data_IF_995832443719
#
_entry.id   IF_995832443719
#
_cell.length_a   1.000
_cell.length_b   1.000
_cell.length_c   1.000
_cell.angle_alpha   90.00
_cell.angle_beta   90.00
_cell.angle_gamma   90.00
#
_symmetry.space_group_name_H-M   'P 1'
#
loop_
_entity.id
_entity.type
_entity.pdbx_description
1 polymer ?
#
# COMPACT_ATOMS: atom_id res chain seq x y z
N UNK A 1 -22.38 -19.12 -18.36
CA UNK A 1 -21.58 -19.58 -17.43
C UNK A 1 -21.71 -19.22 -16.05
N UNK A 2 -22.41 -20.02 -15.54
CA UNK A 2 -23.21 -19.68 -14.37
C UNK A 2 -22.16 -19.69 -13.14
N UNK A 3 -21.67 -18.99 -12.29
CA UNK A 3 -20.90 -18.68 -11.27
C UNK A 3 -21.42 -17.76 -10.25
N UNK A 4 -21.43 -18.84 -8.78
CA UNK A 4 -21.81 -17.90 -7.65
C UNK A 4 -20.66 -17.10 -7.10
N UNK A 5 -21.13 -15.98 -6.94
CA UNK A 5 -20.58 -14.77 -6.28
C UNK A 5 -20.37 -14.72 -4.79
N UNK A 6 -19.70 -14.26 -3.81
CA UNK A 6 -20.11 -14.14 -2.58
C UNK A 6 -19.14 -12.76 -1.89
N UNK A 7 -19.66 -11.60 -1.78
CA UNK A 7 -18.74 -10.75 -1.74
C UNK A 7 -19.19 -10.58 0.01
N UNK A 8 -17.81 -9.84 0.66
CA UNK A 8 -18.23 -9.90 2.04
C UNK A 8 -17.45 -8.67 2.45
N UNK A 9 -18.33 -7.92 2.92
CA UNK A 9 -17.74 -6.40 2.85
C UNK A 9 -17.74 -6.58 4.75
N UNK A 10 -16.08 -6.38 5.22
CA UNK A 10 -15.33 -7.00 6.37
C UNK A 10 -15.62 -5.18 7.27
N UNK A 11 -15.62 -3.92 6.70
CA UNK A 11 -16.23 -2.84 7.76
C UNK A 11 -17.54 -2.73 7.93
N UNK A 12 -18.93 -3.12 6.97
CA UNK A 12 -20.09 -2.81 7.80
C UNK A 12 -20.67 -4.41 7.69
N UNK A 13 -19.90 -5.30 7.64
CA UNK A 13 -20.57 -6.96 8.60
C UNK A 13 -21.37 -7.45 7.23
N UNK A 14 -21.66 -6.67 5.96
CA UNK A 14 -22.56 -7.30 5.15
C UNK A 14 -21.74 -8.40 4.45
N UNK A 15 -22.60 -9.31 4.05
CA UNK A 15 -22.59 -10.73 3.09
C UNK A 15 -23.59 -10.39 2.09
N UNK A 16 -22.87 -10.72 0.90
CA UNK A 16 -23.85 -10.04 -0.27
C UNK A 16 -23.36 -11.72 -1.14
N UNK A 17 -24.65 -12.75 -1.52
CA UNK A 17 -24.31 -13.66 -2.04
C UNK A 17 -25.39 -13.30 -3.30
N UNK A 18 -24.74 -14.24 -4.40
CA UNK A 18 -25.49 -13.91 -5.97
C UNK A 18 -25.26 -14.81 -6.92
N UNK A 19 -26.06 -15.11 -8.06
CA UNK A 19 -25.37 -16.37 -8.92
C UNK A 19 -25.34 -15.64 -10.37
N UNK A 20 -24.58 -15.17 -11.17
CA UNK A 20 -24.16 -14.56 -11.81
C UNK A 20 -23.55 -14.71 -13.24
N UNK A 21 -22.82 -13.80 -13.96
CA UNK A 21 -21.88 -14.22 -14.86
C UNK A 21 -20.72 -13.25 -14.26
N UNK A 22 -19.46 -13.96 -14.32
CA UNK A 22 -18.08 -13.00 -14.83
C UNK A 22 -17.45 -13.18 -15.55
N UNK A 23 -17.36 -11.48 -15.59
CA UNK A 23 -16.34 -11.46 -16.92
C UNK A 23 -14.76 -10.73 -16.80
N UNK A 24 -13.90 -11.51 -17.23
CA UNK A 24 -12.65 -11.25 -17.26
C UNK A 24 -11.98 -10.27 -18.59
N UNK A 25 -11.37 -9.25 -18.51
CA UNK A 25 -10.23 -8.69 -18.81
C UNK A 25 -9.26 -8.89 -19.15
N UNK A 26 -8.56 -7.97 -19.70
CA UNK A 26 -6.90 -7.43 -19.40
C UNK A 26 -6.80 -6.71 -17.87
N UNK A 27 -7.65 -6.07 -17.96
CA UNK A 27 -7.75 -4.53 -16.90
C UNK A 27 -8.82 -5.25 -15.63
N UNK A 28 -9.78 -5.75 -15.38
CA UNK A 28 -10.57 -6.02 -14.77
C UNK A 28 -11.52 -7.55 -15.09
N UNK A 29 -11.62 -7.69 -13.56
CA UNK A 29 -13.15 -8.57 -13.54
C UNK A 29 -14.59 -7.67 -13.52
N UNK A 30 -15.51 -8.47 -13.67
CA UNK A 30 -16.93 -7.50 -13.57
C UNK A 30 -17.62 -8.78 -13.23
N UNK A 31 -18.45 -8.90 -12.52
CA UNK A 31 -19.68 -9.89 -11.73
C UNK A 31 -20.86 -9.03 -12.31
N UNK A 32 -21.66 -9.94 -12.50
CA UNK A 32 -22.95 -9.18 -12.88
C UNK A 32 -23.81 -10.52 -12.68
N UNK A 33 -25.14 -10.02 -11.66
CA UNK A 33 -26.02 -10.78 -11.11
C UNK A 33 -26.88 -11.04 -12.45
N UNK A 34 -27.09 -12.22 -12.65
CA UNK A 34 -28.77 -12.72 -13.40
C UNK A 34 -29.66 -12.07 -12.48
N UNK A 35 -29.74 -11.45 -11.62
CA UNK A 35 -31.20 -11.26 -10.67
C UNK A 35 -30.51 -9.97 -9.48
N UNK A 36 -31.22 -8.90 -9.61
CA UNK A 36 -30.53 -8.04 -8.61
C UNK A 36 -30.63 -8.80 -6.98
N UNK A 37 -30.06 -8.48 -6.58
CA UNK A 37 -29.96 -8.88 -4.99
C UNK A 37 -30.13 -7.57 -4.13
N UNK A 38 -31.07 -7.03 -3.95
CA UNK A 38 -31.44 -5.86 -3.07
C UNK A 38 -31.07 -4.62 -4.25
N UNK A 39 -29.69 -3.81 -3.54
CA UNK A 39 -29.44 -2.78 -4.35
C UNK A 39 -28.48 -3.06 -5.35
N UNK A 40 -28.16 -4.39 -4.91
CA UNK A 40 -27.20 -5.19 -5.84
C UNK A 40 -26.67 -5.55 -6.93
N UNK A 41 -26.36 -5.35 -8.29
CA UNK A 41 -26.67 -5.62 -9.57
C UNK A 41 -25.39 -6.07 -9.87
N UNK A 42 -24.34 -5.65 -9.59
CA UNK A 42 -23.09 -5.64 -10.54
C UNK A 42 -22.23 -5.67 -9.65
N UNK A 43 -20.59 -5.66 -9.87
CA UNK A 43 -19.56 -5.64 -8.97
C UNK A 43 -18.25 -5.78 -9.62
N UNK A 44 -17.53 -4.58 -9.90
CA UNK A 44 -16.40 -4.37 -10.91
C UNK A 44 -14.91 -4.22 -9.88
N UNK A 45 -14.01 -5.16 -10.28
CA UNK A 45 -12.68 -5.47 -9.76
C UNK A 45 -11.71 -5.20 -10.58
N UNK A 46 -11.25 -4.51 -10.21
CA UNK A 46 -9.84 -4.15 -11.13
C UNK A 46 -8.56 -4.90 -10.58
N UNK A 47 -8.22 -5.39 -11.72
CA UNK A 47 -7.05 -6.69 -11.37
C UNK A 47 -5.70 -6.01 -10.82
N UNK A 48 -5.49 -4.72 -10.96
CA UNK A 48 -4.51 -4.18 -10.33
C UNK A 48 -4.78 -3.92 -8.76
N UNK A 49 -6.16 -4.15 -8.41
CA UNK A 49 -5.93 -3.96 -7.09
C UNK A 49 -6.89 -5.32 -6.55
N UNK A 50 -6.85 -6.79 -7.07
CA UNK A 50 -6.73 -7.79 -6.32
C UNK A 50 -5.47 -8.24 -5.49
N UNK A 51 -5.64 -8.59 -4.63
CA UNK A 51 -4.21 -9.30 -4.23
C UNK A 51 -5.08 -10.49 -3.09
N UNK A 52 -4.14 -11.79 -3.04
CA UNK A 52 -4.44 -12.81 -2.44
C UNK A 52 -5.36 -13.30 -2.28
N UNK A 53 -5.07 -13.88 -3.96
CA UNK A 53 -5.93 -14.88 -4.76
C UNK A 53 -5.35 -16.00 -3.88
N UNK A 54 -6.70 -17.28 -4.02
CA UNK A 54 -6.06 -18.75 -3.80
C UNK A 54 -7.36 -19.81 -4.47
N UNK A 55 -7.13 -20.37 -5.27
CA UNK A 55 -7.48 -21.42 -5.79
C UNK A 55 -7.81 -22.75 -4.81
N UNK A 56 -9.09 -23.07 -4.51
CA UNK A 56 -9.22 -23.78 -3.85
C UNK A 56 -10.31 -25.10 -4.82
N UNK A 57 -9.42 -26.12 -4.20
CA UNK A 57 -10.09 -27.61 -5.35
C UNK A 57 -10.43 -28.42 -3.89
N UNK A 58 -11.89 -28.22 -3.06
CA UNK A 58 -12.31 -29.32 -2.29
C UNK A 58 -12.78 -30.40 -3.42
N UNK A 59 -12.56 -32.13 -2.88
CA UNK A 59 -13.07 -33.09 -2.91
C UNK A 59 -14.50 -33.31 -3.13
N UNK A 60 -15.34 -32.86 -1.91
CA UNK A 60 -16.81 -32.62 -1.77
C UNK A 60 -17.59 -31.32 -2.32
N UNK A 61 -16.94 -30.04 -2.71
CA UNK A 61 -17.50 -29.14 -2.55
C UNK A 61 -17.28 -28.45 -3.86
N UNK A 62 -17.59 -27.49 -4.87
CA UNK A 62 -17.53 -27.03 -5.52
C UNK A 62 -16.11 -26.29 -5.51
N UNK A 63 -15.25 -26.00 -6.93
CA UNK A 63 -14.19 -25.50 -7.18
C UNK A 63 -14.52 -23.53 -6.86
N UNK A 64 -13.58 -22.83 -6.15
CA UNK A 64 -13.34 -21.24 -5.84
C UNK A 64 -12.65 -21.15 -5.80
N UNK A 65 -12.42 -19.55 -6.34
CA UNK A 65 -11.56 -19.14 -5.78
C UNK A 65 -11.89 -17.95 -4.97
N UNK A 66 -10.60 -17.43 -4.30
CA UNK A 66 -11.38 -16.31 -3.00
C UNK A 66 -10.23 -15.08 -3.07
N UNK A 67 -10.41 -14.07 -3.02
CA UNK A 67 -9.17 -12.97 -3.07
C UNK A 67 -10.28 -12.33 -2.04
N UNK A 68 -9.03 -10.59 -2.71
CA UNK A 68 -9.71 -8.93 -1.86
C UNK A 68 -9.48 -8.21 -2.69
N UNK A 69 -9.77 -7.54 -2.28
CA UNK A 69 -9.87 -6.07 -3.63
C UNK A 69 -9.60 -5.19 -3.08
N UNK A 70 -8.80 -4.22 -3.26
CA UNK A 70 -8.64 -3.16 -2.23
C UNK A 70 -9.67 -1.54 -3.01
N UNK A 71 -10.23 -0.91 -2.40
CA UNK A 71 -11.18 0.24 -2.90
C UNK A 71 -9.96 1.14 -3.96
N UNK A 72 -10.80 1.38 -4.70
CA UNK A 72 -10.68 2.71 -5.84
C UNK A 72 -10.77 3.70 -4.75
N UNK A 73 -9.75 4.96 -4.25
CA UNK A 73 -10.21 5.70 -3.54
C UNK A 73 -10.12 7.01 -4.62
N UNK A 74 -11.39 7.82 -4.61
CA UNK A 74 -11.44 9.20 -5.10
C UNK A 74 -10.77 9.79 -4.95
N UNK A 75 -10.08 10.83 -5.96
CA UNK A 75 -8.97 12.18 -5.66
C UNK A 75 -10.26 12.75 -4.61
N UNK A 76 -9.53 13.65 -2.98
CA UNK A 76 -9.80 14.38 -2.70
C UNK A 76 -10.53 13.44 -1.28
N UNK A 77 -10.63 12.11 -1.09
CA UNK A 77 -11.22 11.49 -0.19
C UNK A 77 -10.17 10.84 0.49
N UNK A 78 -10.11 10.45 1.96
CA UNK A 78 -9.24 9.95 2.71
C UNK A 78 -9.46 8.60 2.70
N UNK A 79 -8.68 7.67 2.77
CA UNK A 79 -8.53 6.20 2.38
C UNK A 79 -9.54 4.97 3.61
N UNK A 80 -9.07 5.68 4.68
CA UNK A 80 -9.83 5.05 6.03
C UNK A 80 -10.95 4.69 5.71
N UNK A 81 -12.34 6.17 5.10
CA UNK A 81 -13.26 5.67 4.47
C UNK A 81 -13.68 4.43 3.81
N UNK A 82 -12.54 3.61 3.55
CA UNK A 82 -13.30 2.39 2.31
C UNK A 82 -12.22 1.33 2.97
N UNK A 83 -13.20 0.22 2.89
CA UNK A 83 -12.50 -0.97 3.47
C UNK A 83 -11.85 -1.74 2.38
N UNK A 84 -10.54 -2.99 2.58
CA UNK A 84 -10.90 -3.75 1.58
C UNK A 84 -11.73 -4.90 1.61
N UNK A 85 -12.34 -5.25 -0.02
CA UNK A 85 -13.63 -6.07 0.12
C UNK A 85 -13.39 -7.47 -0.07
N UNK A 86 -13.45 -8.54 0.97
CA UNK A 86 -13.38 -10.05 0.26
C UNK A 86 -14.28 -10.36 -0.44
N UNK A 87 -13.71 -11.39 -1.57
CA UNK A 87 -14.59 -11.80 -2.84
C UNK A 87 -14.74 -13.30 -2.87
N UNK A 88 -15.19 -14.29 -3.13
CA UNK A 88 -15.12 -15.55 -3.18
C UNK A 88 -16.55 -15.93 -4.57
N UNK A 89 -15.59 -16.84 -5.46
CA UNK A 89 -16.31 -17.20 -6.86
C UNK A 89 -16.05 -18.76 -7.00
N UNK A 90 -17.85 -18.74 -6.85
CA UNK A 90 -17.55 -20.42 -6.54
C UNK A 90 -18.08 -20.86 -8.21
N UNK A 91 -17.69 -21.78 -8.90
CA UNK A 91 -17.69 -22.92 -9.93
C UNK A 91 -18.35 -24.22 -9.93
N UNK A 92 -19.88 -23.84 -9.75
CA UNK A 92 -20.66 -25.04 -9.56
C UNK A 92 -21.13 -25.67 -10.96
N UNK A 93 -21.22 -24.75 -12.17
CA UNK A 93 -21.59 -25.46 -13.29
C UNK A 93 -20.19 -25.35 -14.28
N UNK A 94 -19.12 -25.91 -13.73
CA UNK A 94 -17.71 -25.95 -14.65
C UNK A 94 -17.14 -25.28 -15.05
N UNK A 95 -15.91 -25.26 -16.26
CA UNK A 95 -15.32 -23.58 -16.53
C UNK A 95 -13.82 -23.18 -15.34
N UNK A 96 -14.00 -23.75 -14.88
CA UNK A 96 -12.55 -23.34 -14.02
C UNK A 96 -11.53 -23.55 -14.25
N UNK A 97 -11.50 -24.68 -15.28
CA UNK A 97 -10.32 -25.17 -15.79
C UNK A 97 -9.71 -24.20 -16.95
N UNK A 98 -10.68 -23.31 -17.54
CA UNK A 98 -10.44 -22.69 -18.65
C UNK A 98 -10.21 -20.65 -17.93
N UNK A 99 -11.06 -20.43 -16.78
CA UNK A 99 -11.22 -19.36 -16.32
C UNK A 99 -9.83 -19.54 -15.06
N UNK A 100 -9.60 -20.38 -14.36
CA UNK A 100 -8.59 -20.26 -13.80
C UNK A 100 -6.94 -19.75 -14.07
N UNK A 101 -6.58 -20.61 -15.46
CA UNK A 101 -5.48 -20.36 -15.75
C UNK A 101 -5.43 -18.72 -16.41
N UNK A 102 -6.31 -18.81 -17.09
CA UNK A 102 -6.20 -17.19 -17.87
C UNK A 102 -6.36 -15.91 -16.49
N UNK A 103 -7.30 -16.08 -15.57
CA UNK A 103 -7.01 -15.00 -14.45
C UNK A 103 -5.82 -15.21 -13.89
N UNK A 104 -4.79 -15.97 -13.33
CA UNK A 104 -3.89 -16.41 -12.83
C UNK A 104 -2.74 -15.75 -13.88
N UNK A 105 -2.67 -16.00 -15.02
CA UNK A 105 -1.73 -15.37 -16.24
C UNK A 105 -2.18 -13.77 -16.51
N UNK A 106 -3.24 -13.64 -16.29
CA UNK A 106 -3.73 -11.93 -16.38
C UNK A 106 -2.97 -10.92 -15.46
N UNK A 107 -3.32 -11.78 -14.21
CA UNK A 107 -3.10 -11.18 -12.90
C UNK A 107 -1.62 -11.24 -12.32
N UNK A 108 -1.04 -11.67 -13.22
CA UNK A 108 0.35 -11.77 -13.07
C UNK A 108 1.15 -10.46 -14.08
N UNK A 109 0.49 -10.80 -15.18
CA UNK A 109 0.62 -9.74 -16.42
C UNK A 109 0.64 -8.18 -15.63
N UNK A 110 -0.44 -7.92 -15.73
CA UNK A 110 -0.59 -6.72 -14.79
C UNK A 110 0.78 -6.08 -14.37
N UNK A 111 0.96 -7.15 -13.12
CA UNK A 111 1.40 -6.94 -11.78
C UNK A 111 2.76 -6.62 -12.51
N UNK A 112 3.59 -7.31 -13.36
CA UNK A 112 4.50 -7.43 -14.00
C UNK A 112 4.86 -5.90 -14.69
N UNK A 113 4.12 -5.50 -15.18
CA UNK A 113 3.24 -4.65 -16.34
C UNK A 113 3.59 -2.85 -14.67
N UNK A 114 3.48 -3.15 -14.26
CA UNK A 114 3.09 -2.22 -13.01
C UNK A 114 4.81 -2.13 -12.69
N UNK A 115 5.06 -3.26 -12.17
CA UNK A 115 6.90 -2.97 -11.94
C UNK A 115 7.50 -2.45 -12.43
N UNK A 116 7.49 -2.78 -14.15
CA UNK A 116 8.12 -2.55 -15.05
C UNK A 116 8.07 -1.17 -15.51
N UNK A 117 6.65 -0.68 -15.05
CA UNK A 117 6.47 1.23 -15.79
C UNK A 117 6.65 1.99 -14.01
N UNK A 118 6.41 1.53 -13.39
CA UNK A 118 6.90 2.27 -12.09
C UNK A 118 8.07 1.51 -11.70
N UNK A 119 9.28 2.05 -12.30
CA UNK A 119 10.44 0.99 -11.34
C UNK A 119 10.26 1.96 -9.84
N UNK A 120 10.31 0.84 -9.11
CA UNK A 120 10.06 1.05 -8.24
C UNK A 120 11.26 2.16 -7.54
N UNK A 121 11.15 3.20 -7.24
CA UNK A 121 11.98 4.11 -5.81
C UNK A 121 11.52 3.16 -4.53
N UNK A 122 11.60 2.01 -4.29
CA UNK A 122 12.31 1.50 -3.50
C UNK A 122 13.63 0.88 -3.92
N UNK A 123 14.42 1.08 -4.43
CA UNK A 123 15.84 2.30 -3.39
C UNK A 123 15.24 1.92 -2.04
N UNK A 124 15.68 1.94 -0.96
CA UNK A 124 15.25 2.43 0.10
C UNK A 124 15.61 4.27 -0.13
N UNK A 125 14.54 5.02 0.04
CA UNK A 125 14.35 5.81 0.20
C UNK A 125 15.74 6.09 2.05
N UNK A 126 17.02 6.04 1.85
CA UNK A 126 18.01 6.81 2.41
C UNK A 126 17.47 7.82 1.65
N UNK A 127 16.90 8.95 2.87
CA UNK A 127 16.96 10.19 2.97
C UNK A 127 18.33 10.83 2.49
N UNK A 128 17.92 11.63 1.54
CA UNK A 128 19.25 12.21 0.70
C UNK A 128 19.92 13.16 1.61
N UNK A 129 19.90 12.74 2.21
CA UNK A 129 21.04 13.21 3.55
C UNK A 129 21.70 12.37 4.32
N UNK A 130 20.88 10.78 4.15
CA UNK A 130 21.99 9.79 4.65
C UNK A 130 23.04 9.48 3.82
N UNK A 131 23.29 10.18 2.48
CA UNK A 131 24.33 9.59 1.85
C UNK A 131 25.18 9.00 2.92
N UNK A 132 25.37 7.67 2.75
CA UNK A 132 26.05 6.59 3.78
C UNK A 132 27.76 7.03 3.78
N UNK A 133 28.19 7.52 5.08
CA UNK A 133 29.59 7.72 5.15
C UNK A 133 30.50 7.09 3.98
N UNK A 134 30.68 7.67 3.18
CA UNK A 134 31.80 6.50 2.31
C UNK A 134 32.81 6.73 3.15
N UNK A 135 34.04 5.50 3.10
CA UNK A 135 35.12 5.20 3.85
C UNK A 135 36.04 6.57 3.48
N UNK A 136 35.84 7.44 2.27
CA UNK A 136 36.65 7.45 1.71
C UNK A 136 36.41 9.57 2.18
N UNK A 137 35.11 9.47 2.67
CA UNK A 137 34.52 10.61 3.48
C UNK A 137 35.00 11.16 4.85
N UNK A 138 35.57 9.71 5.63
CA UNK A 138 36.09 9.63 7.03
C UNK A 138 37.63 9.76 6.84
N UNK A 139 38.05 9.48 5.23
CA UNK A 139 39.38 9.62 5.05
C UNK A 139 39.74 10.97 4.49
N UNK A 140 38.79 11.74 4.11
CA UNK A 140 39.11 13.19 3.46
C UNK A 140 38.70 14.27 5.17
N UNK A 141 38.47 13.79 6.05
CA UNK A 141 38.08 14.77 6.87
C UNK A 141 38.78 14.59 8.34
N UNK A 142 40.13 13.86 8.25
CA UNK A 142 41.57 13.61 9.00
C UNK A 142 42.45 14.45 8.26
N UNK A 143 42.81 15.06 8.41
CA UNK A 143 44.32 15.85 8.06
C UNK A 143 45.49 14.48 8.75
N UNK A 144 46.29 14.85 8.23
CA UNK A 144 47.52 14.22 8.99
C UNK A 144 47.64 14.20 10.53
N UNK A 145 47.18 13.45 11.54
CA UNK A 145 47.49 14.07 12.72
C UNK A 145 49.13 13.53 12.88
N UNK A 146 49.92 14.27 13.40
CA UNK A 146 51.49 13.71 14.13
C UNK A 146 51.35 13.19 15.20
N UNK A 147 51.70 12.08 15.79
CA UNK A 147 50.85 11.00 17.65
C UNK A 147 51.42 11.87 18.42
N UNK A 148 52.71 12.65 18.16
CA UNK A 148 53.46 13.68 19.32
C UNK A 148 52.89 15.07 19.38
N UNK A 149 52.32 15.97 18.59
CA UNK A 149 51.67 17.04 18.71
C UNK A 149 49.92 17.07 18.80
N UNK A 150 49.38 17.21 20.30
CA UNK A 150 48.18 16.88 20.24
C UNK A 150 47.22 17.78 20.13
N UNK A 151 47.85 19.01 18.83
CA UNK A 151 46.98 19.90 17.96
C UNK A 151 46.29 19.51 17.22
N UNK A 152 44.88 19.93 16.80
CA UNK A 152 44.21 19.23 15.93
C UNK A 152 43.60 20.49 15.34
N UNK A 153 43.97 20.22 13.65
CA UNK A 153 43.42 21.59 12.85
C UNK A 153 42.51 21.25 12.46
N UNK A 154 41.04 21.21 12.33
CA UNK A 154 39.62 21.36 11.85
C UNK A 154 39.91 21.84 10.24
N UNK A 155 39.25 21.51 9.25
CA UNK A 155 39.39 21.77 8.12
C UNK A 155 38.25 22.73 7.03
N UNK A 156 37.17 22.46 8.46
CA UNK A 156 35.57 23.31 9.10
C UNK A 156 35.64 23.63 9.97
N UNK A 157 35.48 24.81 10.63
CA UNK A 157 35.44 25.41 12.17
C UNK A 157 33.78 24.90 12.21
N UNK A 158 33.38 24.50 13.36
CA UNK A 158 32.10 24.08 14.01
C UNK A 158 30.99 25.36 14.19
N UNK A 159 29.80 26.11 13.59
CA UNK A 159 29.13 27.15 13.56
C UNK A 159 28.78 26.90 15.36
N UNK A 160 29.41 28.65 15.68
CA UNK A 160 29.19 28.28 17.07
C UNK A 160 27.59 28.97 17.89
N UNK A 161 27.44 28.83 19.05
CA UNK A 161 26.51 28.82 19.85
C UNK A 161 25.57 29.91 19.58
N UNK A 162 24.30 30.07 20.49
CA UNK A 162 23.37 30.24 21.31
C UNK A 162 22.16 30.35 21.81
N UNK A 163 22.32 29.80 23.08
CA UNK A 163 21.28 30.28 24.58
C UNK A 163 20.07 29.57 24.36
N UNK A 164 19.34 28.57 26.07
CA UNK A 164 18.75 28.01 26.17
C UNK A 164 17.48 28.90 26.50
N UNK A 165 16.41 28.62 26.02
CA UNK A 165 15.32 29.86 26.43
C UNK A 165 14.48 29.37 27.62
N UNK A 166 15.01 29.29 29.11
CA UNK A 166 14.12 29.25 30.27
C UNK A 166 12.87 30.33 30.25
N UNK A 167 12.23 30.11 30.58
CA UNK A 167 10.78 30.39 30.44
C UNK A 167 10.57 30.53 31.67
N UNK A 168 10.60 31.81 32.76
CA UNK A 168 10.03 31.81 34.02
C UNK A 168 9.39 33.16 33.50
N UNK A 169 7.49 33.04 33.85
CA UNK A 169 6.75 34.08 34.90
C UNK A 169 7.44 34.75 35.82
N UNK A 170 7.34 36.17 35.79
CA UNK A 170 6.70 37.20 36.78
C UNK A 170 6.55 37.99 36.41
N UNK A 171 5.90 38.74 36.66
CA UNK A 171 5.29 39.83 36.13
C UNK A 171 6.11 41.14 37.03
N UNK A 172 6.71 42.03 36.71
CA UNK A 172 6.71 43.47 37.45
C UNK A 172 6.15 44.80 37.22
N UNK A 173 5.06 45.24 38.09
CA UNK A 173 5.38 46.71 38.19
C UNK A 173 5.00 47.07 39.60
N UNK A 174 6.04 48.19 40.44
CA UNK A 174 5.88 49.07 41.17
C UNK A 174 6.24 50.42 40.53
N UNK A 175 6.36 51.48 40.37
CA UNK A 175 4.55 52.14 41.74
C UNK A 175 4.65 53.85 41.02
N UNK A 176 4.04 54.44 41.27
CA UNK A 176 3.49 55.62 41.74
C UNK A 176 3.16 56.48 40.21
N UNK A 177 2.27 57.51 41.04
CA UNK A 177 1.77 59.13 40.34
C UNK A 177 1.29 59.38 41.36
N UNK A 178 1.88 60.95 42.04
CA UNK A 178 1.61 62.09 42.31
C UNK A 178 0.54 62.27 43.33
#
# INVERSE_FOLDING_TARGET
>A
MDTYYSLIDKAHGGRVKAKGTIYLSNIRMVFVANKPVGSFVAFDMPLLYVHGEKFNQPIFHCNNISGLVEPVVPEGQHSALYSTQSFKILFKEGGCGTFVPLFFNLISSVRQYQQSSYPTEAAPRADPLQAAQTPVDEMMRHAYVDPNDPTKIFLQQPTGESQLRRRTYQPQTADQSI
#
